data_IF_790723699614
#
_entry.id   IF_790723699614
#
_cell.length_a   1.000
_cell.length_b   1.000
_cell.length_c   1.000
_cell.angle_alpha   90.00
_cell.angle_beta   90.00
_cell.angle_gamma   90.00
#
_symmetry.space_group_name_H-M   'P 1'
#
loop_
_entity.id
_entity.type
_entity.pdbx_description
1 polymer ?
#
# COMPACT_ATOMS: atom_id res chain seq x y z
N UNK A 1 -6.42 11.75 -8.72
CA UNK A 1 -5.33 11.33 -8.20
C UNK A 1 -6.09 9.97 -7.78
N UNK A 2 -6.02 8.81 -8.44
CA UNK A 2 -6.09 7.86 -7.85
C UNK A 2 -5.70 6.77 -7.57
N UNK A 3 -6.21 6.28 -6.41
CA UNK A 3 -4.92 5.19 -5.53
C UNK A 3 -5.01 4.14 -6.27
N UNK A 4 -4.38 2.92 -6.70
CA UNK A 4 -4.46 1.16 -6.59
C UNK A 4 -3.82 0.59 -6.81
N UNK A 5 -3.69 -0.25 -5.94
CA UNK A 5 -4.32 -0.36 -4.39
C UNK A 5 -4.37 0.87 -3.83
N UNK A 6 -5.70 0.68 -3.17
CA UNK A 6 -6.01 2.22 -2.55
C UNK A 6 -5.88 1.99 -0.78
N UNK A 7 -5.35 3.00 -0.20
CA UNK A 7 -5.10 3.14 1.39
C UNK A 7 -6.29 4.05 1.69
N UNK A 8 -7.01 3.48 2.81
CA UNK A 8 -6.38 2.77 3.91
C UNK A 8 -7.32 1.17 3.37
N UNK A 9 -7.50 0.84 2.31
CA UNK A 9 -8.98 -0.24 2.51
C UNK A 9 -8.10 -1.31 2.07
N UNK A 10 -6.93 -1.50 1.09
CA UNK A 10 -6.33 -2.22 0.39
C UNK A 10 -7.14 -2.51 -1.16
N UNK A 11 -8.15 -2.36 -1.23
CA UNK A 11 -9.16 -2.47 -2.31
C UNK A 11 -7.86 -2.19 -3.91
N UNK A 12 -8.10 -2.77 -4.76
CA UNK A 12 -7.78 -2.34 -6.36
C UNK A 12 -8.66 -2.38 -7.43
N UNK A 13 -8.54 -0.94 -8.28
CA UNK A 13 -9.50 -1.66 -9.78
C UNK A 13 -9.15 -2.88 -9.94
N UNK A 14 -10.35 -3.34 -10.64
CA UNK A 14 -9.78 -4.45 -11.99
C UNK A 14 -8.96 -4.17 -13.10
N UNK A 15 -8.11 -4.47 -13.67
CA UNK A 15 -7.31 -4.06 -14.57
C UNK A 15 -8.09 -3.70 -16.19
N UNK A 16 -9.26 -4.42 -16.45
CA UNK A 16 -10.45 -4.12 -17.69
C UNK A 16 -10.83 -2.68 -17.25
N UNK A 17 -11.62 -2.80 -16.35
CA UNK A 17 -11.87 -1.19 -15.89
C UNK A 17 -11.05 0.16 -15.55
N UNK A 18 -9.73 0.07 -14.97
CA UNK A 18 -8.61 0.76 -14.95
C UNK A 18 -8.78 1.04 -16.77
N UNK A 19 -8.12 0.24 -17.31
CA UNK A 19 -7.73 0.42 -18.54
C UNK A 19 -9.22 1.19 -19.60
N UNK A 20 -10.03 0.72 -19.54
CA UNK A 20 -11.45 1.75 -20.10
C UNK A 20 -11.27 2.93 -19.41
N UNK A 21 -11.40 3.13 -17.96
CA UNK A 21 -11.43 4.32 -17.73
C UNK A 21 -10.02 5.17 -18.40
N UNK A 22 -8.68 4.56 -18.04
CA UNK A 22 -7.82 5.10 -18.99
C UNK A 22 -7.73 5.81 -20.57
N UNK A 23 -8.81 5.09 -21.24
CA UNK A 23 -8.54 4.81 -22.40
C UNK A 23 -10.04 6.28 -22.92
N UNK A 24 -10.37 6.40 -22.36
CA UNK A 24 -11.89 7.67 -21.81
C UNK A 24 -11.96 8.44 -21.31
N UNK A 25 -10.50 8.23 -20.79
CA UNK A 25 -9.95 9.83 -20.11
C UNK A 25 -9.88 10.75 -20.87
N UNK A 26 -10.32 12.21 -20.81
CA UNK A 26 -10.37 13.75 -21.27
C UNK A 26 -8.76 14.01 -21.58
N UNK A 27 -9.34 14.52 -22.51
CA UNK A 27 -7.74 15.72 -22.69
C UNK A 27 -7.93 16.65 -22.00
N UNK A 28 -6.47 17.05 -21.47
CA UNK A 28 -6.78 18.63 -20.88
C UNK A 28 -6.52 18.01 -18.82
N UNK A 29 -7.11 17.33 -18.23
CA UNK A 29 -6.68 17.20 -16.91
C UNK A 29 -5.48 15.79 -17.02
N UNK A 30 -4.85 16.03 -16.17
CA UNK A 30 -3.76 14.73 -15.66
C UNK A 30 -4.27 14.06 -14.89
N UNK A 31 -4.18 12.47 -15.25
CA UNK A 31 -4.69 11.10 -14.37
C UNK A 31 -3.49 11.20 -13.18
N UNK A 32 -3.32 11.05 -12.07
CA UNK A 32 -1.96 10.80 -11.21
C UNK A 32 -2.60 9.31 -10.56
N UNK A 33 -1.83 8.18 -11.45
CA UNK A 33 -2.07 7.01 -10.60
C UNK A 33 -1.19 6.75 -10.07
N UNK A 34 -1.45 6.46 -8.41
CA UNK A 34 -0.55 6.16 -7.09
C UNK A 34 -0.79 4.68 -6.94
N UNK A 35 0.32 4.36 -7.73
CA UNK A 35 0.99 2.80 -7.41
C UNK A 35 1.55 2.52 -6.45
N UNK A 36 1.60 2.71 -5.23
CA UNK A 36 2.74 2.67 -3.99
C UNK A 36 2.40 0.83 -3.42
N UNK A 37 1.44 0.31 -3.67
CA UNK A 37 1.71 -1.33 -3.63
C UNK A 37 1.38 -1.89 -4.99
N UNK A 38 2.03 -1.83 -6.19
CA UNK A 38 1.53 -2.11 -7.33
C UNK A 38 2.22 -4.01 -7.27
N UNK A 39 3.65 -3.85 -6.83
CA UNK A 39 4.45 -4.73 -6.61
C UNK A 39 3.59 -6.19 -5.72
N UNK A 40 2.41 -5.91 -5.00
CA UNK A 40 1.70 -6.58 -4.35
C UNK A 40 0.95 -7.47 -5.22
N UNK A 41 0.50 -6.74 -6.35
CA UNK A 41 -0.35 -7.40 -7.53
C UNK A 41 -0.05 -8.21 -8.02
N UNK A 42 -0.64 -9.60 -8.14
CA UNK A 42 -0.25 -10.85 -8.80
C UNK A 42 0.17 -10.19 -10.42
N UNK A 43 -1.08 -9.39 -11.29
CA UNK A 43 -1.10 -8.96 -12.67
C UNK A 43 -1.37 -7.64 -12.26
N UNK A 44 -0.46 -6.76 -12.39
CA UNK A 44 -0.44 -5.56 -11.87
C UNK A 44 -0.82 -4.24 -13.72
N UNK A 45 -1.44 -3.72 -13.61
CA UNK A 45 -1.75 -2.95 -14.72
C UNK A 45 -1.04 -2.78 -15.38
N UNK A 46 -0.87 -2.48 -17.11
CA UNK A 46 -0.04 -1.75 -18.09
C UNK A 46 0.46 -0.53 -17.70
N UNK A 47 0.13 0.49 -17.18
CA UNK A 47 0.47 1.35 -16.46
C UNK A 47 1.71 2.34 -17.39
N UNK A 48 2.90 1.48 -17.13
CA UNK A 48 3.91 2.04 -18.13
C UNK A 48 3.72 2.25 -19.71
N UNK A 49 2.90 1.01 -19.85
CA UNK A 49 2.48 1.14 -21.60
C UNK A 49 1.67 2.45 -21.90
N UNK A 50 0.83 2.85 -20.75
CA UNK A 50 -0.09 3.98 -20.99
C UNK A 50 0.98 5.46 -21.29
N UNK A 51 2.02 5.51 -20.32
CA UNK A 51 2.25 6.88 -20.41
C UNK A 51 3.39 6.79 -22.19
N UNK A 52 3.70 5.42 -22.42
CA UNK A 52 4.71 5.35 -22.84
C UNK A 52 4.18 5.42 -24.28
N UNK A 53 2.88 5.26 -24.14
CA UNK A 53 1.85 5.69 -25.47
C UNK A 53 0.89 7.18 -25.47
N UNK A 54 1.54 7.59 -24.76
CA UNK A 54 0.90 9.14 -24.45
C UNK A 54 -0.13 9.54 -24.48
N UNK A 55 -0.81 8.70 -22.93
CA UNK A 55 -1.96 9.15 -22.59
C UNK A 55 -1.37 9.94 -21.22
N UNK A 56 -2.91 10.71 -20.99
CA UNK A 56 -2.26 11.74 -19.91
C UNK A 56 -1.88 11.33 -18.23
N UNK A 57 -0.97 10.28 -18.30
CA UNK A 57 -1.65 9.71 -17.14
C UNK A 57 0.13 10.07 -16.49
N UNK A 58 0.79 9.93 -15.34
CA UNK A 58 1.10 10.50 -14.20
C UNK A 58 1.09 8.91 -13.19
N UNK A 59 2.38 7.61 -13.25
CA UNK A 59 2.34 7.03 -12.79
C UNK A 59 2.98 7.25 -11.10
N UNK A 60 2.94 6.96 -9.80
CA UNK A 60 3.63 6.97 -8.80
C UNK A 60 4.11 5.98 -8.15
N UNK A 61 5.33 5.46 -7.93
CA UNK A 61 5.62 4.38 -7.47
C UNK A 61 6.63 4.66 -5.79
N UNK A 62 6.76 4.11 -5.20
CA UNK A 62 7.44 3.98 -4.18
C UNK A 62 8.68 2.86 -3.61
N UNK A 63 9.75 3.02 -3.28
CA UNK A 63 10.74 2.54 -2.34
C UNK A 63 10.32 2.11 -0.96
N UNK A 64 9.58 2.78 -0.11
CA UNK A 64 9.17 2.65 0.79
C UNK A 64 8.35 1.23 1.12
N UNK A 65 7.60 0.20 0.16
CA UNK A 65 6.82 -0.70 0.63
C UNK A 65 8.05 -1.82 0.56
N UNK A 66 7.50 -2.62 -0.68
CA UNK A 66 8.20 -3.69 -1.17
C UNK A 66 10.11 -3.97 -0.78
N UNK A 67 10.21 -2.51 -1.10
CA UNK A 67 11.65 -2.65 -1.30
C UNK A 67 12.29 -2.36 0.34
N UNK A 68 11.72 -1.98 1.02
CA UNK A 68 11.54 -1.39 2.35
C UNK A 68 12.70 -0.83 2.89
N UNK A 69 12.86 0.65 2.12
CA UNK A 69 13.31 1.98 2.26
C UNK A 69 12.40 3.18 2.75
N UNK A 70 11.59 2.75 3.49
CA UNK A 70 10.83 3.54 3.94
C UNK A 70 11.31 4.98 4.53
N UNK A 71 12.69 4.73 5.35
CA UNK A 71 13.46 6.01 6.07
C UNK A 71 14.52 6.65 5.05
N UNK A 72 14.48 5.97 3.61
CA UNK A 72 15.19 7.41 3.01
C UNK A 72 14.52 7.86 2.10
N UNK A 73 13.40 8.09 2.40
CA UNK A 73 12.12 8.71 1.59
C UNK A 73 12.06 8.93 -0.06
N UNK A 74 12.31 8.00 -0.66
CA UNK A 74 12.88 8.20 -2.18
C UNK A 74 11.84 7.73 -2.88
N UNK A 75 10.92 7.64 -3.39
CA UNK A 75 10.32 6.87 -4.52
C UNK A 75 10.19 8.05 -6.04
N UNK A 76 9.75 7.32 -7.20
CA UNK A 76 9.64 7.80 -8.86
C UNK A 76 8.38 7.96 -9.16
N UNK A 77 8.00 8.80 -10.26
CA UNK A 77 7.07 9.08 -11.21
C UNK A 77 7.55 8.73 -12.72
N UNK A 78 6.62 8.00 -12.99
CA UNK A 78 6.36 8.02 -14.56
C UNK A 78 5.58 8.87 -15.10
N UNK A 79 6.33 9.38 -16.32
CA UNK A 79 5.50 10.47 -17.22
C UNK A 79 5.47 10.65 -18.57
N UNK A 80 4.77 11.34 -19.07
CA UNK A 80 5.33 11.96 -20.65
C UNK A 80 6.72 13.20 -20.56
N UNK A 81 7.57 13.18 -21.42
CA UNK A 81 8.72 13.92 -21.15
C UNK A 81 8.44 15.44 -21.10
N UNK A 82 7.09 16.05 -21.38
CA UNK A 82 7.25 17.19 -21.36
C UNK A 82 6.45 17.24 -20.50
N UNK A 83 5.50 16.59 -19.10
CA UNK A 83 4.88 16.58 -17.99
C UNK A 83 6.18 16.43 -17.02
N UNK A 84 7.13 15.11 -17.39
CA UNK A 84 8.24 15.29 -16.38
C UNK A 84 9.51 16.58 -16.37
N UNK A 85 9.48 17.27 -17.20
CA UNK A 85 10.14 18.57 -17.76
C UNK A 85 9.05 19.46 -16.73
N UNK A 86 8.10 19.31 -16.58
CA UNK A 86 7.36 20.78 -15.48
C UNK A 86 7.43 20.42 -14.18
N UNK A 87 7.05 18.65 -13.56
CA UNK A 87 7.28 18.50 -12.45
C UNK A 87 8.35 18.66 -12.24
N UNK A 88 10.11 18.63 -12.96
CA UNK A 88 11.47 18.72 -12.46
C UNK A 88 11.58 20.25 -11.93
N UNK A 89 10.93 21.09 -12.95
CA UNK A 89 10.77 22.69 -12.48
C UNK A 89 10.47 23.03 -11.24
N UNK A 90 9.15 22.44 -10.78
CA UNK A 90 8.31 22.57 -9.34
C UNK A 90 8.79 21.77 -8.27
N UNK A 91 10.01 20.67 -8.36
CA UNK A 91 10.29 20.24 -6.73
C UNK A 91 11.20 20.99 -6.66
N UNK A 92 11.74 20.74 -5.26
CA UNK A 92 12.57 20.94 -4.27
C UNK A 92 13.65 21.18 -4.61
N UNK A 93 14.91 22.04 -4.48
CA UNK A 93 16.23 21.08 -4.49
C UNK A 93 17.00 20.35 -3.71
N UNK A 94 17.11 19.25 -3.56
CA UNK A 94 17.75 18.43 -3.16
C UNK A 94 16.57 17.57 -2.24
N UNK A 95 15.72 17.18 -2.92
CA UNK A 95 14.77 16.61 -2.06
C UNK A 95 14.50 14.90 -2.15
N UNK A 96 15.63 14.64 -2.53
CA UNK A 96 16.39 13.20 -2.52
C UNK A 96 17.64 13.33 -1.98
N UNK A 97 18.49 12.56 -0.79
CA UNK A 97 20.08 12.35 -0.43
C UNK A 97 20.79 11.41 -1.43
N UNK A 98 22.05 11.60 -1.77
CA UNK A 98 22.81 10.73 -2.89
C UNK A 98 22.67 9.16 -2.17
N UNK A 99 23.02 8.98 -0.76
CA UNK A 99 22.54 7.32 -0.02
C UNK A 99 21.03 7.42 -0.71
N UNK A 100 20.19 7.75 -0.76
CA UNK A 100 18.85 7.15 -0.85
C UNK A 100 18.97 6.75 -2.22
N UNK A 101 19.37 7.32 -3.00
CA UNK A 101 19.08 7.69 -4.57
C UNK A 101 20.09 6.30 -5.09
N UNK A 102 21.43 6.06 -4.67
CA UNK A 102 22.03 4.48 -4.21
C UNK A 102 21.45 3.63 -4.13
N UNK A 103 20.61 3.61 -2.85
CA UNK A 103 20.22 2.72 -2.57
C UNK A 103 18.79 2.12 -3.23
N UNK A 104 18.37 3.40 -3.51
CA UNK A 104 16.91 3.00 -4.79
C UNK A 104 17.83 2.02 -5.84
N UNK A 105 18.83 2.39 -6.41
CA UNK A 105 19.41 1.85 -8.17
C UNK A 105 19.50 0.02 -7.23
N UNK A 106 20.35 0.15 -6.36
CA UNK A 106 20.42 -1.27 -5.85
C UNK A 106 19.23 -2.08 -5.85
N UNK A 107 18.07 -1.33 -4.71
CA UNK A 107 17.03 -2.28 -4.52
C UNK A 107 15.89 -2.44 -5.95
N UNK A 108 16.40 -1.73 -6.81
CA UNK A 108 15.62 -1.97 -8.56
C UNK A 108 16.06 -3.34 -9.20
N UNK A 109 17.76 -3.50 -8.93
CA UNK A 109 18.35 -4.91 -9.40
C UNK A 109 17.84 -5.73 -8.10
N UNK A 110 17.48 -5.41 -7.29
CA UNK A 110 17.02 -7.09 -6.26
C UNK A 110 15.81 -7.50 -5.89
N UNK A 111 15.30 -8.32 -7.57
CA UNK A 111 14.16 -9.28 -7.51
C UNK A 111 14.16 -9.79 -6.95
N UNK A 112 14.98 -10.29 -6.36
CA UNK A 112 15.11 -11.42 -5.16
C UNK A 112 13.88 -11.35 -3.58
N UNK A 113 14.93 -10.45 -3.69
CA UNK A 113 13.57 -9.21 -2.27
C UNK A 113 12.56 -9.13 -2.43
N UNK A 114 12.02 -8.53 -3.57
CA UNK A 114 11.14 -8.30 -3.99
C UNK A 114 10.46 -9.28 -3.62
N UNK A 115 10.21 -10.50 -4.80
CA UNK A 115 9.59 -11.74 -5.09
C UNK A 115 9.41 -12.42 -3.45
N UNK A 116 10.95 -12.36 -2.78
CA UNK A 116 10.79 -13.13 -1.50
C UNK A 116 9.38 -12.26 -0.46
N UNK A 117 9.66 -10.58 -0.69
CA UNK A 117 8.76 -10.16 0.20
C UNK A 117 7.45 -10.26 -0.28
N UNK A 118 7.14 -10.34 -1.37
CA UNK A 118 5.46 -10.23 -2.15
C UNK A 118 5.41 -11.59 -1.53
N UNK A 119 5.89 -12.77 -1.55
CA UNK A 119 5.22 -13.88 -1.20
C UNK A 119 5.04 -14.32 0.07
N UNK A 120 6.00 -13.75 1.36
CA UNK A 120 5.83 -13.77 2.42
C UNK A 120 4.59 -12.54 2.61
N UNK A 121 4.00 -11.69 2.29
CA UNK A 121 2.95 -10.72 2.21
C UNK A 121 1.70 -11.13 1.95
N UNK A 122 1.95 -12.34 0.75
CA UNK A 122 0.66 -12.74 0.02
C UNK A 122 0.05 -14.21 1.34
N UNK A 123 1.32 -14.82 1.56
CA UNK A 123 0.24 -15.77 2.63
C UNK A 123 0.39 -15.36 3.63
N UNK A 124 1.13 -14.03 4.23
CA UNK A 124 0.54 -13.46 5.68
C UNK A 124 -0.77 -12.92 5.64
N UNK A 125 -0.98 -12.36 4.36
CA UNK A 125 -2.53 -11.91 3.79
C UNK A 125 -3.33 -12.95 4.41
N UNK A 126 -3.54 -13.71 3.32
CA UNK A 126 -4.31 -14.93 2.99
C UNK A 126 -4.66 -15.75 4.98
N UNK A 127 -3.60 -15.86 5.38
CA UNK A 127 -3.54 -16.41 7.02
C UNK A 127 -4.30 -15.16 7.74
N UNK A 128 -4.22 -13.98 7.82
CA UNK A 128 -4.63 -12.97 8.87
C UNK A 128 -6.81 -13.20 8.01
N UNK A 129 -6.58 -13.02 7.10
CA UNK A 129 -7.98 -12.49 6.88
C UNK A 129 -8.33 -14.51 7.00
N UNK A 130 -8.24 -15.71 7.00
CA UNK A 130 -8.70 -16.96 7.20
C UNK A 130 -9.14 -17.00 8.96
N UNK A 131 -8.02 -16.38 9.31
CA UNK A 131 -8.68 -15.86 11.24
C UNK A 131 -9.27 -14.88 11.07
N UNK A 132 -9.54 -14.03 10.55
CA UNK A 132 -10.52 -13.12 10.70
C UNK A 132 -11.75 -13.74 10.55
N UNK A 133 -11.90 -14.25 9.21
CA UNK A 133 -13.27 -15.30 9.23
C UNK A 133 -13.35 -16.35 10.08
N UNK A 134 -12.37 -16.78 10.75
CA UNK A 134 -12.73 -17.73 12.15
C UNK A 134 -13.21 -17.17 13.23
N UNK A 135 -13.01 -15.74 12.99
CA UNK A 135 -13.75 -15.21 14.65
C UNK A 135 -14.73 -13.92 14.17
N UNK A 136 -15.60 -14.27 13.06
CA UNK A 136 -16.31 -13.49 13.07
C UNK A 136 -16.13 -11.77 12.69
N UNK A 137 -15.08 -11.76 12.29
CA UNK A 137 -14.32 -9.94 12.17
C UNK A 137 -14.79 -9.69 10.68
N UNK A 138 -14.99 -8.58 10.58
CA UNK A 138 -15.71 -7.85 9.03
C UNK A 138 -14.27 -7.38 8.75
N UNK A 139 -14.16 -7.72 7.77
CA UNK A 139 -12.70 -6.70 6.80
C UNK A 139 -13.04 -6.24 5.51
N UNK A 140 -12.05 -5.41 4.88
CA UNK A 140 -12.50 -5.24 3.30
C UNK A 140 -10.77 -6.65 2.69
N UNK A 141 -11.48 -7.03 2.28
CA UNK A 141 -10.65 -8.12 0.85
C UNK A 141 -9.80 -7.10 -0.04
N UNK A 142 -8.36 -7.22 0.08
CA UNK A 142 -7.35 -6.39 -0.84
C UNK A 142 -6.03 -7.04 -0.98
N UNK A 143 -5.09 -6.17 -1.87
CA UNK A 143 -4.16 -6.74 -2.30
C UNK A 143 -2.88 -5.90 -1.73
N UNK A 144 -2.87 -5.04 -0.95
CA UNK A 144 -1.82 -4.36 -0.64
C UNK A 144 -1.18 -5.47 0.24
N UNK A 145 0.14 -4.55 0.96
CA UNK A 145 0.37 -5.49 2.56
C UNK A 145 -0.02 -5.45 3.55
N UNK A 146 -1.09 -4.83 3.96
CA UNK A 146 -2.20 -4.77 5.03
C UNK A 146 -4.14 -5.72 5.09
N UNK A 147 -4.43 -5.35 6.12
CA UNK A 147 -5.58 -5.36 5.76
C UNK A 147 -6.71 -4.98 6.58
N UNK A 148 -7.49 -4.01 6.29
CA UNK A 148 -8.35 -3.28 7.01
C UNK A 148 -9.37 -4.15 7.60
N UNK A 149 -9.90 -3.99 9.24
CA UNK A 149 -11.01 -4.55 9.53
C UNK A 149 -11.56 -3.71 10.73
N UNK A 150 -12.81 -4.33 10.87
CA UNK A 150 -13.70 -3.70 11.83
C UNK A 150 -13.75 -4.30 13.16
N UNK A 151 -13.21 -3.28 14.20
CA UNK A 151 -12.89 -3.83 15.51
C UNK A 151 -14.18 -2.91 16.41
N UNK A 152 -15.32 -2.25 16.05
CA UNK A 152 -16.09 -1.74 17.24
C UNK A 152 -15.46 -0.28 16.97
N UNK A 153 -14.59 -0.66 17.89
CA UNK A 153 -13.80 0.98 18.52
C UNK A 153 -12.45 0.67 18.40
N UNK A 154 -11.56 1.24 17.11
CA UNK A 154 -10.21 1.23 16.94
C UNK A 154 -9.23 2.09 17.31
N UNK A 155 -9.53 2.86 18.34
CA UNK A 155 -8.65 3.42 19.18
C UNK A 155 -8.45 2.91 20.35
N UNK A 156 -10.06 2.16 20.85
CA UNK A 156 -9.18 0.82 21.89
C UNK A 156 -8.56 0.41 21.61
N UNK A 157 -8.85 -0.94 20.53
CA UNK A 157 -8.18 -2.08 19.80
C UNK A 157 -6.77 -1.57 19.69
N UNK A 158 -6.33 -0.41 19.04
CA UNK A 158 -5.09 0.17 18.94
C UNK A 158 -4.36 0.41 20.65
N UNK A 159 -5.22 1.05 21.21
CA UNK A 159 -4.48 1.01 22.82
C UNK A 159 -3.75 -0.44 23.71
N UNK A 160 -4.81 -1.07 23.83
CA UNK A 160 -5.10 -2.36 23.66
C UNK A 160 -4.21 -3.73 23.19
N UNK A 161 -3.35 -3.26 21.85
CA UNK A 161 -2.84 -3.96 21.01
C UNK A 161 -1.42 -3.33 21.46
N UNK A 162 -1.15 -1.97 21.51
CA UNK A 162 0.11 -1.12 22.16
C UNK A 162 0.32 -1.73 23.40
N UNK A 163 -0.44 -1.79 24.50
CA UNK A 163 0.22 -2.84 25.25
C UNK A 163 0.74 -3.77 25.67
N UNK A 164 0.26 -4.48 24.28
CA UNK A 164 0.89 -6.08 24.11
C UNK A 164 1.94 -5.54 23.33
N UNK A 165 2.70 -4.52 23.18
CA UNK A 165 3.66 -4.29 21.99
C UNK A 165 3.49 -4.68 20.16
N UNK A 166 2.20 -4.46 20.34
CA UNK A 166 1.79 -4.42 18.78
C UNK A 166 1.02 -3.03 18.44
N UNK A 167 1.78 -2.70 17.08
CA UNK A 167 1.27 -1.37 16.96
C UNK A 167 0.88 -1.32 15.42
N UNK A 168 -0.70 -0.75 15.76
CA UNK A 168 -2.22 -1.10 14.36
C UNK A 168 -2.56 0.75 14.11
N UNK A 169 -3.14 0.77 12.81
CA UNK A 169 -3.29 1.80 12.50
C UNK A 169 -4.38 2.50 12.47
N UNK A 170 -5.20 2.81 13.67
CA UNK A 170 -6.54 3.29 14.11
C UNK A 170 -6.91 4.17 12.49
N UNK A 171 -7.61 4.72 12.10
CA UNK A 171 -8.36 4.78 11.02
C UNK A 171 -9.69 6.23 11.39
N UNK A 172 -9.59 6.85 12.72
CA UNK A 172 -10.49 7.82 12.86
C UNK A 172 -10.21 8.84 12.23
N UNK A 173 -9.03 9.31 11.71
CA UNK A 173 -8.48 10.33 10.63
C UNK A 173 -9.00 10.17 9.35
N UNK A 174 -9.93 9.08 9.20
CA UNK A 174 -10.13 8.60 7.66
C UNK A 174 -12.01 8.63 7.65
N UNK A 175 -13.10 9.26 8.71
CA UNK A 175 -13.72 9.15 9.38
C UNK A 175 -14.17 7.65 9.16
N UNK A 176 -13.57 6.83 10.01
CA UNK A 176 -13.74 5.26 10.04
C UNK A 176 -13.73 4.76 11.53
N UNK A 177 -13.86 5.61 12.68
CA UNK A 177 -13.15 5.30 13.80
C UNK A 177 -14.09 3.89 14.45
N UNK A 178 -14.46 2.64 13.67
CA UNK A 178 -14.76 1.25 13.98
C UNK A 178 -13.38 0.32 13.04
N UNK A 179 -12.92 1.23 12.48
CA UNK A 179 -11.60 0.54 11.65
C UNK A 179 -10.18 0.46 12.17
N UNK A 180 -8.98 -0.78 11.88
CA UNK A 180 -8.00 -0.45 12.16
C UNK A 180 -7.81 -1.18 10.85
N UNK A 181 -6.39 -0.15 10.25
CA UNK A 181 -5.28 -1.35 8.81
C UNK A 181 -4.49 -1.88 10.50
N UNK A 182 -4.09 -3.26 9.30
CA UNK A 182 -2.95 -4.29 10.08
C UNK A 182 -2.09 -4.68 9.10
N UNK A 183 -1.00 -4.12 9.02
CA UNK A 183 0.01 -4.55 8.80
C UNK A 183 0.37 -5.96 8.18
N UNK A 184 0.99 -6.79 7.51
CA UNK A 184 1.16 -7.61 7.08
C UNK A 184 2.78 -7.77 7.59
N UNK A 185 2.59 -8.39 8.60
CA UNK A 185 4.52 -8.79 9.15
C UNK A 185 4.96 -10.28 9.24
N UNK A 186 6.03 -10.47 9.87
CA UNK A 186 6.60 -11.82 9.47
C UNK A 186 5.47 -13.07 10.12
N UNK A 187 5.74 -14.26 10.14
CA UNK A 187 4.97 -15.34 10.84
C UNK A 187 4.82 -15.44 12.45
N UNK A 188 5.66 -15.33 12.50
CA UNK A 188 6.02 -14.46 14.61
C UNK A 188 5.32 -13.61 14.53
N UNK A 189 5.46 -12.34 14.00
CA UNK A 189 4.41 -11.29 14.22
C UNK A 189 3.34 -11.25 13.92
N UNK A 190 2.59 -12.51 13.13
CA UNK A 190 1.53 -12.24 12.95
C UNK A 190 0.99 -13.68 13.89
N UNK A 191 1.49 -14.53 14.59
CA UNK A 191 0.87 -15.31 15.11
C UNK A 191 0.91 -14.55 16.77
N UNK A 192 1.75 -13.94 16.90
CA UNK A 192 1.62 -12.82 18.22
C UNK A 192 0.40 -11.70 18.27
N UNK A 193 -0.07 -11.94 16.62
CA UNK A 193 -1.28 -10.49 16.49
C UNK A 193 -2.65 -11.46 16.70
N UNK A 194 -2.61 -12.96 16.03
CA UNK A 194 -3.46 -13.66 16.13
C UNK A 194 -4.01 -13.81 17.72
N UNK A 195 -2.97 -14.44 18.67
CA UNK A 195 -3.15 -14.21 20.05
C UNK A 195 -3.47 -13.04 20.68
N UNK A 196 -3.34 -12.25 20.28
CA UNK A 196 -3.77 -11.02 21.33
C UNK A 196 -4.72 -10.10 20.78
N UNK A 197 -5.14 -10.07 19.71
CA UNK A 197 -6.18 -9.47 18.88
C UNK A 197 -7.54 -9.84 19.63
N UNK A 198 -8.19 -10.89 19.96
CA UNK A 198 -9.38 -11.24 20.46
C UNK A 198 -9.28 -10.87 21.91
N UNK A 199 -7.95 -10.93 22.57
CA UNK A 199 -8.19 -10.21 24.08
C UNK A 199 -8.07 -8.62 24.00
N UNK A 200 -7.47 -8.29 22.54
CA UNK A 200 -7.36 -6.71 22.70
C UNK A 200 -9.06 -6.17 22.44
N UNK A 201 -9.97 -7.04 21.90
CA UNK A 201 -11.32 -7.16 21.45
C UNK A 201 -12.31 -7.00 22.91
N UNK A 202 -11.89 -7.91 23.58
CA UNK A 202 -12.76 -8.27 24.75
C UNK A 202 -12.38 -7.59 26.13
N UNK A 203 -11.11 -6.84 26.24
CA UNK A 203 -10.93 -5.81 27.58
C UNK A 203 -11.83 -4.62 27.50
N UNK A 204 -12.10 -4.78 28.86
CA UNK A 204 -13.40 -3.67 29.76
C UNK A 204 -14.77 -3.52 28.84
N UNK A 205 -15.03 -4.85 28.44
CA UNK A 205 -16.90 -5.26 28.38
C UNK A 205 -16.48 -5.52 29.71
#
# INVERSE_FOLDING_TARGET
FLASPNNPTGTRIPNAELAAFVEKFPAGPLLVLDEAYHEFIPEPPPSVRWVREGKPVVVLRTFSKVQGLAGLRIGYGLARPDIAAVLQKSRQPFNTSAPAQAAALAALADTEHVRKTVALTNTGRERLQAFLNKHGLRFVPGTANFVMVEVGDGDKAFRELQKRGLIVRPLRSYHLPSWIRISIGTPEQMARLEEALPRALTAGK
#
